data_IF_423055114700
#
_entry.id   IF_423055114700
#
_cell.length_a   1.000
_cell.length_b   1.000
_cell.length_c   1.000
_cell.angle_alpha   90.00
_cell.angle_beta   90.00
_cell.angle_gamma   90.00
#
_symmetry.space_group_name_H-M   'P 1'
#
loop_
_entity.id
_entity.type
_entity.pdbx_description
1 polymer ?
#
# COMPACT_ATOMS: atom_id res chain seq x y z
N UNK A 1 -1.30 22.23 27.15
CA UNK A 1 -1.55 22.10 28.33
C UNK A 1 -1.74 20.30 28.77
N UNK A 2 -1.46 19.65 29.97
CA UNK A 2 -1.30 18.46 29.71
C UNK A 2 -2.07 17.97 31.06
N UNK A 3 -2.52 16.63 30.24
CA UNK A 3 -3.63 15.61 31.00
C UNK A 3 -2.70 14.89 32.39
N UNK A 4 -3.05 14.50 33.55
CA UNK A 4 -2.11 14.37 35.00
C UNK A 4 -2.40 12.63 34.68
N UNK A 5 -2.92 11.80 33.58
CA UNK A 5 -3.35 10.62 34.04
C UNK A 5 -2.17 9.56 32.92
N UNK A 6 -1.17 10.45 32.03
CA UNK A 6 -0.03 9.16 31.12
C UNK A 6 1.07 10.18 31.37
N UNK A 7 1.79 9.37 32.57
CA UNK A 7 3.68 9.82 32.90
C UNK A 7 4.15 9.09 32.24
N UNK A 8 4.45 9.93 30.87
CA UNK A 8 5.85 9.58 29.83
C UNK A 8 7.18 9.80 31.04
N UNK A 9 8.27 8.73 30.62
CA UNK A 9 9.52 8.29 31.57
C UNK A 9 10.56 9.63 31.72
N UNK A 10 10.07 10.55 30.67
CA UNK A 10 10.98 11.57 30.32
C UNK A 10 10.40 12.64 30.09
N UNK A 11 10.24 13.72 31.06
CA UNK A 11 9.43 15.36 31.05
C UNK A 11 9.83 15.97 29.68
N UNK A 12 9.46 15.36 28.67
CA UNK A 12 9.37 16.59 27.76
C UNK A 12 7.56 17.16 27.50
N UNK A 13 7.54 18.35 26.54
CA UNK A 13 6.66 18.88 27.01
C UNK A 13 5.17 18.09 26.07
N UNK A 14 4.06 18.18 26.46
CA UNK A 14 2.73 17.52 25.83
C UNK A 14 3.07 17.68 24.19
N UNK A 15 2.10 16.63 24.03
CA UNK A 15 2.64 16.31 22.25
C UNK A 15 1.46 17.63 21.95
N UNK A 16 2.24 18.03 20.59
CA UNK A 16 1.31 19.06 20.46
C UNK A 16 0.64 18.30 19.10
N UNK A 17 -0.66 18.81 19.18
CA UNK A 17 -2.02 18.98 18.13
C UNK A 17 -1.79 19.66 17.19
N UNK A 18 -1.26 20.61 16.90
CA UNK A 18 -1.50 21.85 15.81
C UNK A 18 0.08 21.90 15.73
N UNK A 19 0.31 22.07 14.20
CA UNK A 19 1.27 22.36 13.72
C UNK A 19 1.37 23.44 12.67
N UNK A 20 1.90 24.89 12.69
CA UNK A 20 1.99 25.57 11.71
C UNK A 20 2.79 25.59 10.01
N UNK A 21 2.74 25.74 9.19
CA UNK A 21 3.70 25.68 8.01
C UNK A 21 4.08 27.15 7.97
N UNK A 22 3.68 28.43 8.33
CA UNK A 22 4.51 29.50 8.48
C UNK A 22 5.60 29.38 9.55
N UNK A 23 6.76 28.52 10.16
CA UNK A 23 7.95 28.39 10.59
C UNK A 23 9.06 27.73 9.62
N UNK A 24 10.27 27.74 9.88
CA UNK A 24 11.33 27.74 9.44
C UNK A 24 10.89 25.42 9.70
N UNK A 25 11.18 24.70 8.27
CA UNK A 25 11.06 23.30 8.87
C UNK A 25 12.89 23.12 8.85
N UNK A 26 13.30 22.35 9.66
CA UNK A 26 14.71 21.32 9.95
C UNK A 26 14.31 20.12 9.15
N UNK A 27 15.05 19.95 7.72
CA UNK A 27 14.85 18.42 7.00
C UNK A 27 15.93 17.75 7.15
N UNK A 28 16.78 18.22 8.16
CA UNK A 28 18.13 17.50 8.23
C UNK A 28 18.58 16.98 9.35
N UNK A 29 18.18 17.72 10.49
CA UNK A 29 18.35 17.54 11.89
C UNK A 29 17.95 16.51 12.73
N UNK A 30 17.18 15.89 12.36
CA UNK A 30 16.10 14.82 12.94
C UNK A 30 15.18 14.33 12.14
N UNK A 31 15.00 13.01 12.41
CA UNK A 31 14.63 11.78 11.10
C UNK A 31 14.44 12.82 9.77
N UNK A 32 15.75 12.73 9.47
CA UNK A 32 15.85 12.93 8.05
C UNK A 32 14.87 11.71 7.09
N UNK A 33 14.55 10.89 7.41
CA UNK A 33 14.39 9.49 6.53
C UNK A 33 12.51 10.23 6.49
N UNK A 34 12.53 10.96 7.02
CA UNK A 34 10.52 11.81 6.65
C UNK A 34 10.26 12.58 5.68
N UNK A 35 11.68 13.18 5.36
CA UNK A 35 11.85 14.30 4.42
C UNK A 35 11.95 14.09 3.24
N UNK A 36 11.76 15.33 2.39
CA UNK A 36 11.60 14.77 0.90
C UNK A 36 12.43 14.45 -0.12
N UNK A 37 14.13 14.65 1.14
CA UNK A 37 15.06 13.89 0.14
C UNK A 37 15.72 12.67 0.08
N UNK A 38 14.63 11.83 1.09
CA UNK A 38 15.08 10.68 1.46
C UNK A 38 14.16 9.57 0.58
N UNK A 39 12.98 9.56 0.48
CA UNK A 39 12.33 8.74 -0.55
C UNK A 39 11.66 9.65 -1.68
N UNK A 40 11.33 10.54 -1.41
CA UNK A 40 10.72 11.32 -3.01
C UNK A 40 11.87 12.29 -3.99
N UNK A 41 12.74 13.12 -3.36
CA UNK A 41 13.94 12.90 -3.92
C UNK A 41 14.39 12.20 -5.04
N UNK A 42 15.07 10.25 -4.74
CA UNK A 42 15.33 9.71 -5.68
C UNK A 42 14.57 9.57 -6.99
N UNK A 43 13.01 10.03 -6.30
CA UNK A 43 12.51 9.22 -7.19
C UNK A 43 12.07 10.50 -8.19
N UNK A 44 11.54 11.92 -8.00
CA UNK A 44 11.90 12.78 -8.57
C UNK A 44 12.98 12.61 -9.87
N UNK A 45 14.54 12.33 -9.34
CA UNK A 45 15.40 12.80 -10.21
C UNK A 45 15.20 11.75 -11.64
N UNK A 46 15.04 10.26 -11.01
CA UNK A 46 14.76 9.49 -11.83
C UNK A 46 13.47 9.85 -12.73
N UNK A 47 12.00 10.13 -12.21
CA UNK A 47 11.12 10.82 -13.36
C UNK A 47 11.47 11.88 -14.15
N UNK A 48 12.59 12.75 -13.84
CA UNK A 48 13.04 13.56 -14.54
C UNK A 48 14.44 13.28 -15.73
N UNK A 49 15.18 12.30 -14.84
CA UNK A 49 16.01 11.65 -15.92
C UNK A 49 15.75 10.92 -16.90
N UNK A 50 13.77 10.39 -16.45
CA UNK A 50 13.71 9.96 -17.96
C UNK A 50 12.86 10.49 -18.73
N UNK A 51 12.37 11.69 -18.38
CA UNK A 51 11.56 12.45 -19.85
C UNK A 51 10.20 12.27 -19.04
N UNK A 52 9.76 11.58 -17.82
CA UNK A 52 8.25 11.60 -18.29
C UNK A 52 7.75 13.32 -17.69
N UNK A 53 6.77 13.26 -18.42
CA UNK A 53 6.10 14.38 -17.91
C UNK A 53 5.18 14.93 -16.63
N UNK A 54 5.85 15.40 -15.50
CA UNK A 54 5.24 15.52 -14.29
C UNK A 54 4.92 16.74 -13.76
N UNK A 55 3.88 17.02 -13.46
CA UNK A 55 3.51 18.43 -12.50
C UNK A 55 3.85 17.64 -11.04
N UNK A 56 4.42 18.72 -10.00
CA UNK A 56 4.31 18.65 -8.57
C UNK A 56 2.81 19.36 -8.55
N UNK A 57 2.58 18.83 -6.52
CA UNK A 57 1.31 19.19 -6.15
C UNK A 57 1.90 18.65 -4.63
N UNK A 58 1.24 19.13 -3.82
CA UNK A 58 1.20 19.43 -2.37
C UNK A 58 -0.03 18.69 -1.82
N UNK A 59 0.22 17.64 -0.68
CA UNK A 59 -0.87 17.13 0.15
C UNK A 59 -2.25 18.40 0.15
N UNK A 60 -2.15 19.87 0.76
CA UNK A 60 -2.72 21.40 0.95
C UNK A 60 -3.85 21.17 -0.55
N UNK A 61 -2.47 20.94 -1.60
CA UNK A 61 -3.52 21.01 -3.39
C UNK A 61 -4.35 20.06 -3.70
N UNK A 62 -3.81 18.59 -3.29
CA UNK A 62 -4.80 17.89 -3.50
C UNK A 62 -5.46 17.80 -2.52
N UNK A 63 -6.69 18.06 -1.61
CA UNK A 63 -7.46 18.84 -0.62
C UNK A 63 -8.24 19.84 -1.31
N UNK A 64 -7.77 20.66 -2.18
CA UNK A 64 -8.47 22.22 -2.25
C UNK A 64 -8.66 22.63 -3.38
N UNK A 65 -7.71 21.52 -4.48
CA UNK A 65 -7.76 21.25 -6.10
C UNK A 65 -7.85 20.24 -6.63
N UNK A 66 -8.76 19.29 -5.58
CA UNK A 66 -8.91 18.03 -6.43
C UNK A 66 -9.05 17.46 -7.78
N UNK A 67 -9.76 18.85 -8.65
CA UNK A 67 -10.13 18.45 -9.91
C UNK A 67 -8.44 18.32 -10.68
N UNK A 68 -8.10 19.24 -10.28
CA UNK A 68 -6.03 19.46 -10.85
C UNK A 68 -5.90 17.94 -11.13
N UNK A 69 -6.42 16.62 -10.47
CA UNK A 69 -5.67 15.36 -10.19
C UNK A 69 -6.16 14.45 -11.34
N UNK A 70 -7.25 15.28 -12.19
CA UNK A 70 -8.44 14.57 -13.30
C UNK A 70 -7.90 15.30 -14.66
N UNK A 71 -6.73 16.06 -14.43
CA UNK A 71 -5.94 16.44 -16.00
C UNK A 71 -4.74 15.36 -15.92
N UNK A 72 -4.83 14.48 -15.18
CA UNK A 72 -3.56 13.43 -14.82
C UNK A 72 -4.16 12.27 -15.32
N UNK A 73 -3.30 11.73 -16.07
CA UNK A 73 -3.40 9.83 -15.90
C UNK A 73 -2.99 9.20 -14.54
N UNK A 74 -2.12 9.61 -13.98
CA UNK A 74 -1.43 8.81 -12.99
C UNK A 74 -1.58 10.10 -11.90
N UNK A 75 -2.11 9.65 -10.75
CA UNK A 75 -1.79 10.01 -9.61
C UNK A 75 -0.79 9.35 -8.48
N UNK A 76 0.48 9.89 -8.42
CA UNK A 76 1.74 9.31 -7.51
C UNK A 76 1.53 9.76 -5.67
N UNK A 77 1.63 9.09 -4.94
CA UNK A 77 1.97 9.03 -3.68
C UNK A 77 3.59 8.88 -3.54
N UNK A 78 4.44 9.29 -2.79
CA UNK A 78 6.02 8.92 -3.06
C UNK A 78 6.72 9.46 -1.54
N UNK A 79 7.26 8.35 -1.05
CA UNK A 79 8.05 8.35 0.15
C UNK A 79 7.42 8.33 1.59
N UNK A 80 6.70 8.74 2.25
CA UNK A 80 6.21 8.82 3.61
C UNK A 80 4.64 9.79 3.90
N UNK A 81 3.97 9.56 3.23
CA UNK A 81 3.02 10.16 2.93
C UNK A 81 1.77 9.94 3.91
N UNK A 82 2.13 10.17 5.46
CA UNK A 82 1.70 9.31 6.69
C UNK A 82 0.42 10.28 6.92
N UNK A 83 0.09 11.71 6.72
CA UNK A 83 -0.66 12.27 7.12
C UNK A 83 -1.70 12.76 5.98
N UNK A 84 -2.87 12.13 6.30
CA UNK A 84 -3.84 12.57 5.27
C UNK A 84 -5.42 13.76 5.61
N UNK A 85 -5.66 13.89 5.09
CA UNK A 85 -6.79 14.93 5.31
C UNK A 85 -8.22 13.85 4.43
N UNK A 86 -9.67 14.60 4.90
CA UNK A 86 -10.60 13.77 4.87
C UNK A 86 -10.93 14.20 3.08
N UNK A 87 -11.09 15.36 2.75
CA UNK A 87 -10.41 16.07 1.29
C UNK A 87 -9.64 15.76 0.39
N UNK A 88 -8.58 15.19 1.06
CA UNK A 88 -7.58 14.45 0.18
C UNK A 88 -7.85 13.49 -0.52
N UNK A 89 -7.96 12.71 0.75
CA UNK A 89 -8.74 10.88 0.14
C UNK A 89 -9.49 11.23 -0.72
N UNK A 90 -10.81 11.57 -0.01
CA UNK A 90 -12.28 11.77 -1.19
C UNK A 90 -11.63 12.24 -2.39
N UNK A 91 -10.86 13.28 -2.67
CA UNK A 91 -10.42 13.81 -4.17
C UNK A 91 -9.37 12.23 -4.90
N UNK A 92 -8.58 12.20 -4.21
CA UNK A 92 -7.67 11.06 -4.67
C UNK A 92 -8.81 9.97 -5.07
N UNK A 93 -9.40 9.41 -4.30
CA UNK A 93 -10.64 8.10 -4.33
C UNK A 93 -11.56 8.46 -5.69
N UNK A 94 -12.26 10.24 -5.74
CA UNK A 94 -12.84 10.31 -6.82
C UNK A 94 -11.89 10.59 -8.47
N UNK A 95 -10.93 10.70 -7.96
CA UNK A 95 -10.09 10.55 -9.54
C UNK A 95 -9.52 9.04 -10.03
N UNK A 96 -9.93 7.96 -9.03
CA UNK A 96 -9.67 6.89 -9.14
C UNK A 96 -11.04 6.24 -10.15
N UNK A 97 -12.25 6.64 -9.27
CA UNK A 97 -13.22 6.37 -9.97
C UNK A 97 -13.67 7.25 -11.12
N UNK A 98 -12.50 8.21 -11.63
CA UNK A 98 -12.85 8.99 -12.83
C UNK A 98 -12.03 8.15 -13.92
N UNK A 99 -11.22 6.69 -13.11
CA UNK A 99 -10.36 6.53 -14.32
C UNK A 99 -8.56 6.76 -14.20
N UNK A 100 -8.47 7.81 -13.33
CA UNK A 100 -7.28 8.08 -13.04
C UNK A 100 -6.18 7.13 -12.46
N UNK A 101 -5.50 6.35 -12.79
CA UNK A 101 -4.22 5.62 -12.25
C UNK A 101 -3.97 5.96 -10.92
N UNK A 102 -3.69 5.21 -9.53
CA UNK A 102 -2.69 5.28 -8.53
C UNK A 102 -1.74 4.44 -8.76
N UNK A 103 -0.68 5.03 -8.43
CA UNK A 103 0.32 4.47 -7.71
C UNK A 103 1.25 5.40 -6.17
N UNK A 104 0.77 4.32 -5.25
CA UNK A 104 1.14 4.51 -3.85
C UNK A 104 2.95 4.17 -3.76
N UNK A 105 3.99 4.30 -4.31
CA UNK A 105 5.57 4.53 -3.64
C UNK A 105 5.71 4.79 -2.11
N UNK A 106 4.92 4.30 -1.43
CA UNK A 106 5.02 4.76 -0.11
C UNK A 106 4.78 3.74 0.99
N UNK A 107 5.40 3.51 2.09
CA UNK A 107 4.77 2.76 3.19
C UNK A 107 4.62 3.50 4.05
N UNK A 108 3.12 3.44 5.68
CA UNK A 108 2.78 4.13 6.06
C UNK A 108 1.74 5.40 5.62
N UNK A 109 1.53 5.17 4.18
CA UNK A 109 0.62 6.44 4.12
C UNK A 109 -0.53 6.27 4.63
N UNK A 110 -1.36 7.50 4.65
CA UNK A 110 -2.82 7.75 4.89
C UNK A 110 -3.26 6.87 6.20
N UNK A 111 -1.70 6.89 6.62
CA UNK A 111 -2.34 6.02 8.36
C UNK A 111 -3.06 7.36 9.10
N UNK A 112 -2.56 8.35 9.56
CA UNK A 112 -2.94 9.55 10.31
C UNK A 112 -3.81 10.19 10.06
N UNK A 113 -5.11 10.85 10.27
CA UNK A 113 -6.86 11.50 9.63
C UNK A 113 -5.93 13.13 10.14
N UNK A 114 -5.96 13.84 9.68
CA UNK A 114 -5.89 15.06 9.42
C UNK A 114 -7.27 16.20 9.15
N UNK A 115 -6.82 17.37 9.37
CA UNK A 115 -7.93 18.32 9.22
C UNK A 115 -7.12 19.74 9.49
N UNK A 116 -7.22 20.57 8.64
CA UNK A 116 -6.10 22.35 8.32
C UNK A 116 -7.62 23.48 9.50
N UNK A 117 -6.61 24.10 9.49
CA UNK A 117 -6.44 25.49 10.23
C UNK A 117 -6.21 26.64 9.28
N UNK A 118 -6.75 27.76 9.37
CA UNK A 118 -6.13 29.00 8.98
C UNK A 118 -4.89 29.29 9.93
N UNK A 119 -4.03 29.96 9.25
CA UNK A 119 -2.88 30.74 9.98
C UNK A 119 -3.35 31.16 10.87
N UNK A 120 -2.50 31.26 12.74
CA UNK A 120 -2.93 31.93 13.83
C UNK A 120 -2.57 33.11 13.84
N UNK A 121 -1.18 33.64 12.68
CA UNK A 121 -1.32 35.10 12.72
C UNK A 121 -2.32 36.29 11.73
N UNK A 122 -1.76 37.41 12.04
CA UNK A 122 -2.96 38.19 11.47
C UNK A 122 -3.65 38.06 9.76
N UNK A 123 -2.54 37.58 8.76
CA UNK A 123 -3.86 37.55 7.74
C UNK A 123 -4.36 36.26 7.75
N UNK A 124 -4.70 35.30 8.68
CA UNK A 124 -5.25 34.07 8.78
C UNK A 124 -6.13 33.04 7.60
N UNK A 125 -4.83 32.62 6.68
CA UNK A 125 -4.08 32.22 5.41
C UNK A 125 -4.72 30.71 5.98
N UNK A 126 -5.67 30.26 5.04
CA UNK A 126 -6.32 29.17 5.06
C UNK A 126 -5.28 27.89 5.05
N UNK A 127 -5.67 26.80 5.35
CA UNK A 127 -4.63 25.58 5.11
C UNK A 127 -3.05 25.74 5.33
N UNK A 128 -2.64 27.01 6.62
CA UNK A 128 -1.29 27.26 6.97
C UNK A 128 -0.97 26.09 8.91
N UNK A 129 -1.92 25.31 9.08
CA UNK A 129 -2.49 24.90 10.54
C UNK A 129 -2.62 23.53 10.11
N UNK A 130 -1.87 22.68 10.40
CA UNK A 130 -2.04 21.20 10.41
C UNK A 130 -2.69 20.62 11.77
N UNK A 131 -3.95 19.57 11.99
CA UNK A 131 -4.13 19.78 12.95
C UNK A 131 -4.40 18.30 13.13
N UNK A 132 -3.73 17.36 14.01
CA UNK A 132 -3.92 15.91 14.39
C UNK A 132 -3.96 16.25 16.08
N UNK A 133 -4.86 15.22 16.42
CA UNK A 133 -5.17 14.91 18.04
C UNK A 133 -4.77 13.26 18.69
N UNK A 134 -4.59 12.89 17.20
CA UNK A 134 -3.97 11.40 17.17
C UNK A 134 -4.63 10.62 18.19
N UNK A 135 -6.02 10.76 18.44
CA UNK A 135 -7.39 10.38 19.37
C UNK A 135 -7.26 8.48 19.22
N UNK A 136 -6.58 7.98 18.15
CA UNK A 136 -6.06 6.63 18.72
C UNK A 136 -5.42 6.14 20.05
N UNK A 137 -4.16 6.97 20.21
CA UNK A 137 -3.51 7.27 21.25
C UNK A 137 -4.11 7.16 22.55
N UNK A 138 -5.15 7.75 22.75
CA UNK A 138 -5.96 9.07 23.68
C UNK A 138 -6.92 7.62 24.34
N UNK A 139 -7.65 6.98 22.88
CA UNK A 139 -8.53 6.01 23.22
C UNK A 139 -9.96 6.63 23.17
N UNK A 140 -10.22 7.83 22.80
CA UNK A 140 -11.01 8.91 23.54
C UNK A 140 -11.32 9.66 21.82
N UNK A 141 -12.39 9.95 21.81
CA UNK A 141 -12.82 11.49 20.66
C UNK A 141 -12.27 12.59 21.58
N UNK A 142 -11.06 13.33 21.24
CA UNK A 142 -10.04 14.43 21.92
C UNK A 142 -10.37 15.48 21.32
N UNK A 143 -10.29 15.96 19.81
CA UNK A 143 -10.54 17.07 19.25
C UNK A 143 -11.81 17.58 19.37
N UNK A 144 -12.01 18.70 19.53
CA UNK A 144 -12.86 19.73 20.00
C UNK A 144 -14.02 19.53 19.13
N UNK A 145 -13.65 19.19 18.00
CA UNK A 145 -14.48 19.30 16.79
C UNK A 145 -15.16 17.47 17.17
N UNK A 146 -16.59 17.83 17.18
CA UNK A 146 -17.22 16.46 17.73
C UNK A 146 -17.46 15.42 16.51
N UNK A 147 -17.56 16.01 15.25
CA UNK A 147 -18.08 15.65 14.03
C UNK A 147 -16.49 14.98 12.89
N UNK A 148 -15.20 15.38 13.44
CA UNK A 148 -14.21 15.28 12.97
C UNK A 148 -13.21 14.24 13.46
N UNK A 149 -12.72 13.54 12.92
CA UNK A 149 -11.85 12.30 13.00
C UNK A 149 -10.51 12.75 13.10
N UNK A 150 -9.09 12.38 13.71
CA UNK A 150 -8.09 12.75 13.80
C UNK A 150 -7.27 12.02 14.48
N UNK A 151 -7.59 10.88 14.62
CA UNK A 151 -6.92 9.33 15.04
C UNK A 151 -6.53 8.78 13.75
N UNK A 152 -5.86 7.15 13.79
CA UNK A 152 -5.56 6.74 12.57
C UNK A 152 -6.84 6.08 11.76
N UNK A 153 -6.79 6.01 10.16
CA UNK A 153 -7.76 5.98 9.12
C UNK A 153 -8.64 4.24 9.59
N UNK A 154 -7.39 3.70 10.32
CA UNK A 154 -8.18 2.15 10.53
C UNK A 154 -9.21 1.71 11.81
N UNK A 155 -8.77 2.55 12.11
CA UNK A 155 -9.52 2.98 13.85
C UNK A 155 -10.93 2.73 14.30
N UNK A 156 -11.28 1.04 14.57
CA UNK A 156 -13.13 0.78 14.35
C UNK A 156 -13.60 0.75 15.46
N UNK A 157 -12.62 1.24 16.57
CA UNK A 157 -13.40 1.28 17.88
C UNK A 157 -14.37 2.52 17.92
N UNK A 158 -15.67 2.09 18.48
CA UNK A 158 -16.87 3.27 19.11
C UNK A 158 -16.69 4.74 19.34
N UNK A 159 -15.37 5.35 19.51
CA UNK A 159 -15.02 6.51 19.87
C UNK A 159 -14.75 7.06 18.53
N UNK A 160 -14.69 6.59 17.33
CA UNK A 160 -14.33 6.87 16.24
C UNK A 160 -15.64 7.07 15.77
N UNK A 161 -16.25 8.34 15.50
CA UNK A 161 -17.39 8.97 14.84
C UNK A 161 -17.72 7.99 13.51
N UNK A 162 -16.72 7.99 12.48
CA UNK A 162 -16.61 7.44 11.39
C UNK A 162 -16.53 6.38 10.94
N UNK A 163 -16.08 5.47 12.01
CA UNK A 163 -15.92 4.22 11.71
C UNK A 163 -14.87 4.02 11.01
N UNK A 164 -13.94 3.18 10.72
CA UNK A 164 -12.66 2.49 10.18
C UNK A 164 -12.81 2.66 8.55
N UNK A 165 -12.07 3.50 8.25
CA UNK A 165 -11.57 3.44 7.00
C UNK A 165 -10.37 3.04 6.79
N UNK A 166 -9.79 1.73 6.36
CA UNK A 166 -8.45 1.56 6.85
C UNK A 166 -7.71 1.88 5.31
N UNK A 167 -6.31 2.10 5.42
CA UNK A 167 -5.59 2.34 4.31
C UNK A 167 -5.53 1.54 2.98
N UNK A 168 -5.77 0.06 3.47
CA UNK A 168 -5.58 -0.42 2.25
C UNK A 168 -6.67 -1.02 1.19
N UNK A 169 -8.07 -0.35 1.70
CA UNK A 169 -9.23 0.01 1.60
C UNK A 169 -9.10 1.12 0.13
N UNK A 170 -8.15 1.94 -0.09
CA UNK A 170 -7.57 2.78 -1.25
C UNK A 170 -6.53 2.21 -1.83
N UNK A 171 -5.08 1.99 -0.75
CA UNK A 171 -3.79 1.73 -1.53
C UNK A 171 -3.36 0.40 -2.01
N UNK A 172 -4.28 -0.88 -1.52
CA UNK A 172 -4.14 -1.82 -1.44
C UNK A 172 -3.18 -2.88 0.07
N UNK A 173 -2.32 -2.35 0.26
CA UNK A 173 -1.39 -2.72 1.78
C UNK A 173 -1.96 -1.57 2.86
N UNK A 174 -1.65 -1.84 4.15
CA UNK A 174 -2.19 -1.64 5.33
C UNK A 174 -0.20 -1.71 6.22
N UNK A 175 -0.20 -0.53 6.69
CA UNK A 175 1.26 -0.65 7.16
C UNK A 175 1.26 -1.42 8.83
N UNK A 176 2.26 -2.09 9.13
CA UNK A 176 2.58 -2.99 10.12
C UNK A 176 3.90 -2.72 10.41
N UNK A 177 4.91 -2.92 10.03
CA UNK A 177 6.26 -2.49 10.25
C UNK A 177 6.44 -1.14 10.77
N UNK A 178 6.59 -0.78 12.12
CA UNK A 178 7.72 0.18 12.25
C UNK A 178 9.05 0.28 12.79
N UNK A 179 9.58 1.35 12.21
CA UNK A 179 11.32 1.71 13.18
C UNK A 179 12.48 1.52 12.12
N UNK A 180 13.72 1.63 12.02
CA UNK A 180 14.68 1.55 11.07
C UNK A 180 14.94 0.45 10.29
N UNK A 181 13.89 0.20 9.66
CA UNK A 181 14.63 -0.94 8.99
C UNK A 181 15.33 -0.81 7.70
N UNK A 182 15.76 -1.93 6.87
CA UNK A 182 16.46 -1.27 5.85
C UNK A 182 16.70 -2.83 5.13
N UNK A 183 15.56 -3.86 4.89
CA UNK A 183 15.63 -5.09 4.32
C UNK A 183 15.60 -4.95 3.33
N UNK A 184 15.81 -6.29 2.58
CA UNK A 184 15.95 -6.29 1.15
C UNK A 184 14.07 -6.79 0.61
N UNK A 185 14.11 -6.14 -0.53
CA UNK A 185 12.60 -6.97 -1.27
C UNK A 185 13.28 -8.08 -1.96
N UNK A 186 12.46 -9.14 -1.49
CA UNK A 186 12.63 -10.90 -1.62
C UNK A 186 11.47 -10.94 -2.66
N UNK A 187 11.73 -11.26 -3.69
CA UNK A 187 10.57 -12.04 -5.04
C UNK A 187 10.92 -13.68 -5.62
N UNK A 188 10.06 -14.08 -5.15
CA UNK A 188 10.35 -15.73 -5.34
C UNK A 188 9.93 -16.02 -6.62
N UNK A 189 10.26 -17.01 -7.69
CA UNK A 189 9.61 -17.36 -8.90
C UNK A 189 8.52 -17.83 -8.92
N UNK A 190 7.70 -17.77 -8.24
CA UNK A 190 6.09 -17.91 -8.24
C UNK A 190 5.29 -16.27 -8.66
N UNK A 191 6.10 -15.24 -8.54
CA UNK A 191 5.80 -13.84 -9.22
C UNK A 191 6.66 -13.68 -10.50
N UNK A 192 7.79 -14.23 -11.17
CA UNK A 192 8.55 -14.17 -12.71
C UNK A 192 7.65 -14.20 -13.86
N UNK A 193 6.54 -14.75 -13.75
CA UNK A 193 5.16 -14.56 -14.97
C UNK A 193 4.53 -13.37 -14.97
N UNK A 194 4.61 -12.65 -13.95
CA UNK A 194 4.03 -11.48 -14.00
C UNK A 194 4.16 -10.40 -14.85
N UNK A 195 3.85 -9.60 -15.83
CA UNK A 195 3.72 -9.21 -16.66
C UNK A 195 4.70 -7.51 -15.82
N UNK A 196 4.46 -7.34 -14.74
CA UNK A 196 5.00 -6.56 -13.77
C UNK A 196 6.78 -6.30 -13.80
N UNK A 197 6.99 -7.70 -13.57
CA UNK A 197 8.51 -8.00 -14.40
C UNK A 197 9.20 -8.25 -15.34
N UNK A 198 8.92 -8.05 -16.77
CA UNK A 198 8.71 -7.91 -17.97
C UNK A 198 9.88 -7.36 -18.14
N UNK A 199 10.67 -7.90 -18.83
CA UNK A 199 12.48 -7.17 -18.88
C UNK A 199 13.56 -7.23 -17.87
N UNK A 200 12.99 -7.67 -16.99
CA UNK A 200 13.58 -7.75 -15.48
C UNK A 200 14.26 -9.26 -15.34
N UNK A 201 15.64 -9.06 -14.54
CA UNK A 201 16.06 -10.77 -14.06
C UNK A 201 14.97 -11.48 -13.24
N UNK A 202 14.31 -10.73 -12.31
CA UNK A 202 12.95 -11.52 -11.86
C UNK A 202 12.11 -12.18 -12.57
N UNK A 203 12.05 -12.19 -13.71
CA UNK A 203 11.28 -12.46 -15.00
C UNK A 203 11.94 -13.94 -15.43
N UNK A 204 13.24 -14.19 -15.43
CA UNK A 204 13.85 -14.93 -15.43
C UNK A 204 14.03 -16.19 -14.46
N UNK A 205 13.14 -16.37 -13.56
CA UNK A 205 14.00 -16.92 -12.40
C UNK A 205 12.68 -18.59 -12.65
N UNK A 206 13.47 -19.43 -12.42
CA UNK A 206 13.03 -20.82 -12.78
C UNK A 206 12.51 -21.45 -11.26
N UNK A 207 11.50 -22.36 -11.46
CA UNK A 207 10.38 -22.78 -10.07
C UNK A 207 11.50 -23.28 -8.66
N UNK A 208 11.16 -22.38 -7.67
CA UNK A 208 12.06 -22.72 -6.25
C UNK A 208 13.51 -21.54 -6.53
N UNK A 209 13.52 -20.36 -7.13
CA UNK A 209 14.21 -19.36 -7.71
C UNK A 209 13.99 -18.38 -6.46
N UNK A 210 14.55 -17.41 -6.22
CA UNK A 210 14.38 -15.85 -5.83
C UNK A 210 14.86 -15.15 -5.89
N UNK A 211 14.96 -13.90 -6.22
CA UNK A 211 15.56 -12.52 -6.52
C UNK A 211 15.71 -12.38 -4.87
N UNK A 212 16.77 -11.91 -5.00
CA UNK A 212 16.87 -10.65 -3.48
C UNK A 212 17.46 -9.26 -4.13
N UNK A 213 16.63 -8.27 -4.12
CA UNK A 213 16.73 -6.93 -4.70
C UNK A 213 17.69 -6.14 -3.48
N UNK A 214 17.67 -4.61 -3.77
CA UNK A 214 18.76 -3.97 -2.95
C UNK A 214 18.00 -3.92 -1.26
N UNK A 215 19.30 -3.85 -0.69
CA UNK A 215 18.71 -3.79 0.71
C UNK A 215 18.34 -2.93 1.04
N UNK A 216 17.29 -2.25 1.68
CA UNK A 216 17.03 -1.11 1.78
C UNK A 216 15.91 -0.76 1.45
N UNK A 217 15.44 -1.74 0.48
CA UNK A 217 14.01 -1.37 -0.51
C UNK A 217 12.69 -1.34 0.37
N UNK A 218 12.52 -2.44 1.37
CA UNK A 218 11.80 -2.07 2.85
C UNK A 218 11.96 -1.60 3.78
N UNK A 219 12.18 -0.03 3.87
CA UNK A 219 12.29 0.86 4.88
C UNK A 219 11.50 2.12 4.58
N UNK A 220 11.92 3.09 5.36
CA UNK A 220 12.14 3.05 6.85
C UNK A 220 10.72 2.05 7.76
N UNK A 221 9.94 2.53 7.09
CA UNK A 221 8.26 1.83 7.29
C UNK A 221 7.56 0.75 6.34
N UNK A 222 6.99 -0.20 6.47
CA UNK A 222 6.73 -1.03 5.87
C UNK A 222 5.32 -1.72 5.89
N UNK A 223 4.73 -1.57 5.04
CA UNK A 223 2.98 -2.11 5.33
C UNK A 223 3.06 -4.00 4.69
N UNK A 224 1.66 -4.50 4.94
CA UNK A 224 1.39 -5.63 4.50
C UNK A 224 -0.22 -5.70 3.34
N UNK A 225 -0.13 -6.45 2.23
CA UNK A 225 -1.55 -7.36 2.37
C UNK A 225 -2.62 -8.04 3.35
N UNK A 226 -3.14 -7.66 4.33
CA UNK A 226 -4.04 -8.32 5.43
C UNK A 226 -5.21 -8.44 4.82
N UNK A 227 -5.99 -9.97 4.97
CA UNK A 227 -7.21 -9.99 4.77
C UNK A 227 -8.06 -9.59 6.30
N UNK A 228 -8.56 -8.40 5.92
CA UNK A 228 -9.14 -7.68 6.93
C UNK A 228 -10.41 -7.35 6.87
N UNK A 229 -11.16 -7.47 5.80
CA UNK A 229 -12.54 -7.64 5.17
C UNK A 229 -12.61 -5.88 4.27
N UNK A 230 -11.06 -5.24 4.36
CA UNK A 230 -11.26 -4.24 2.94
C UNK A 230 -10.32 -4.41 2.14
N UNK A 231 -9.85 -5.33 1.77
CA UNK A 231 -9.07 -5.92 0.52
C UNK A 231 -9.65 -5.41 -0.49
N UNK A 232 -9.55 -4.58 -1.65
CA UNK A 232 -9.65 -4.40 -2.98
C UNK A 232 -10.17 -5.86 -3.81
N UNK A 233 -11.25 -5.57 -4.46
CA UNK A 233 -11.71 -6.79 -4.77
C UNK A 233 -10.35 -6.88 -6.14
N UNK A 234 -10.48 -8.24 -6.17
CA UNK A 234 -9.27 -9.04 -7.48
C UNK A 234 -8.00 -8.00 -7.48
N UNK A 235 -7.48 -7.74 -6.11
CA UNK A 235 -6.20 -7.69 -5.36
C UNK A 235 -5.17 -8.74 -5.17
N UNK A 236 -3.80 -8.51 -6.51
CA UNK A 236 -3.54 -9.63 -6.53
C UNK A 236 -2.08 -8.96 -5.62
N UNK A 237 -0.72 -10.00 -5.42
CA UNK A 237 0.66 -9.89 -4.77
C UNK A 237 1.29 -9.85 -6.73
N UNK A 238 2.19 -9.27 -6.18
CA UNK A 238 3.59 -8.98 -7.38
C UNK A 238 4.87 -9.51 -6.63
N UNK A 239 4.74 -9.71 -5.42
CA UNK A 239 6.14 -9.80 -4.43
C UNK A 239 5.99 -10.51 -3.35
N UNK A 240 7.23 -11.29 -2.71
CA UNK A 240 6.48 -12.31 -1.23
C UNK A 240 7.85 -11.27 -0.16
N UNK A 241 8.23 -11.11 1.06
CA UNK A 241 9.47 -11.09 1.72
C UNK A 241 8.90 -11.23 3.17
N UNK A 242 8.81 -12.29 3.89
CA UNK A 242 8.78 -12.42 5.07
C UNK A 242 9.92 -11.90 6.02
N UNK A 243 9.76 -11.19 7.11
CA UNK A 243 10.93 -11.31 8.03
C UNK A 243 10.59 -11.18 9.35
N UNK A 244 11.17 -12.09 10.31
CA UNK A 244 10.72 -12.19 11.70
C UNK A 244 11.34 -10.95 12.42
N UNK A 245 11.11 -10.43 13.69
CA UNK A 245 11.57 -9.57 14.61
C UNK A 245 11.63 -8.22 14.39
N UNK A 246 10.48 -8.03 13.66
CA UNK A 246 10.55 -6.76 13.09
C UNK A 246 9.05 -5.97 14.51
N UNK A 247 9.19 -4.99 14.34
CA UNK A 247 8.30 -3.76 15.75
C UNK A 247 7.20 -3.58 14.56
N UNK A 248 6.37 -4.86 14.86
CA UNK A 248 4.79 -5.03 14.37
C UNK A 248 4.08 -4.24 15.63
N UNK A 249 3.02 -3.95 14.49
CA UNK A 249 1.58 -3.08 15.20
C UNK A 249 0.84 -4.30 15.99
N UNK A 250 0.13 -4.07 17.06
CA UNK A 250 -0.47 -4.94 18.04
C UNK A 250 -2.13 -4.22 17.76
N UNK A 251 -2.15 -3.10 17.48
CA UNK A 251 -3.67 -2.38 17.72
C UNK A 251 -3.65 -1.59 16.52
N UNK A 252 -4.46 -0.73 16.73
CA UNK A 252 -5.10 0.74 15.98
C UNK A 252 -3.73 1.78 15.53
N UNK A 253 -2.64 1.73 16.23
CA UNK A 253 -1.75 2.64 15.72
C UNK A 253 -0.85 2.70 16.71
N UNK A 254 -1.06 2.34 17.90
CA UNK A 254 -0.28 2.54 19.50
C UNK A 254 0.72 1.96 20.04
N UNK A 255 0.17 0.41 19.58
CA UNK A 255 1.05 -0.71 20.08
C UNK A 255 2.15 -1.59 19.75
N UNK A 256 3.58 -1.88 19.68
CA UNK A 256 4.34 -2.50 19.26
C UNK A 256 4.75 -3.42 19.74
N UNK A 257 5.36 -4.30 19.39
CA UNK A 257 6.25 -5.48 19.79
C UNK A 257 6.80 -6.48 18.67
N UNK A 258 7.89 -7.25 19.41
CA UNK A 258 8.68 -8.44 18.16
C UNK A 258 7.23 -9.04 17.49
N UNK A 259 7.35 -9.19 16.35
CA UNK A 259 6.30 -10.21 15.72
C UNK A 259 6.95 -10.09 13.92
N UNK A 260 6.41 -11.15 13.18
CA UNK A 260 6.61 -11.46 11.90
C UNK A 260 5.58 -11.01 11.26
N UNK A 261 6.14 -10.41 10.17
CA UNK A 261 5.68 -9.41 9.30
C UNK A 261 5.92 -10.17 7.59
N UNK A 262 4.71 -10.24 6.77
CA UNK A 262 5.03 -10.53 5.40
C UNK A 262 4.78 -9.42 4.06
N UNK A 263 6.00 -9.03 3.63
CA UNK A 263 5.45 -7.56 2.85
C UNK A 263 4.85 -8.41 1.19
N UNK A 264 4.38 -7.45 0.47
CA UNK A 264 3.70 -7.77 -0.92
C UNK A 264 3.61 -6.38 -1.49
N UNK A 265 4.22 -5.96 -2.85
CA UNK A 265 3.91 -5.54 -4.02
C UNK A 265 2.75 -5.85 -4.06
N UNK A 266 1.23 -4.84 -4.10
CA UNK A 266 0.36 -5.32 -4.66
C UNK A 266 -0.37 -4.52 -5.89
N UNK A 267 -1.45 -5.13 -6.96
CA UNK A 267 -1.92 -4.34 -7.75
C UNK A 267 -3.55 -4.53 -7.68
N UNK A 268 -4.38 -4.07 -8.08
CA UNK A 268 -5.48 -4.20 -8.44
C UNK A 268 -6.33 -2.80 -9.41
N UNK A 269 -7.28 -3.34 -10.18
CA UNK A 269 -7.93 -2.64 -11.07
C UNK A 269 -8.92 -2.27 -10.29
N UNK A 270 -9.37 -1.09 -10.50
CA UNK A 270 -10.87 -0.88 -9.83
C UNK A 270 -11.90 -0.72 -10.96
N UNK A 271 -13.01 -0.92 -10.43
CA UNK A 271 -14.33 -1.08 -11.67
C UNK A 271 -14.43 0.37 -13.07
N UNK A 272 -13.86 1.19 -12.82
CA UNK A 272 -13.30 2.41 -13.57
C UNK A 272 -12.47 2.63 -14.74
N UNK A 273 -11.80 0.99 -14.49
CA UNK A 273 -10.20 0.85 -14.87
C UNK A 273 -9.14 1.17 -14.80
N UNK A 274 -9.82 2.11 -13.43
CA UNK A 274 -8.37 2.46 -13.15
C UNK A 274 -7.31 1.21 -12.50
N UNK A 275 -5.89 0.85 -12.87
CA UNK A 275 -5.41 0.26 -11.97
C UNK A 275 -4.49 1.68 -10.64
N UNK A 276 -4.48 0.44 -9.81
CA UNK A 276 -3.66 1.07 -8.34
C UNK A 276 -2.52 -0.07 -7.51
N UNK A 277 -1.60 0.77 -7.89
CA UNK A 277 -0.42 -0.13 -7.24
C UNK A 277 0.17 0.30 -5.85
N UNK A 278 0.28 -0.68 -5.22
CA UNK A 278 0.88 -0.29 -3.50
C UNK A 278 2.05 -0.73 -3.47
N UNK A 279 3.76 -0.41 -3.68
CA UNK A 279 4.86 -0.63 -3.28
C UNK A 279 4.96 -0.83 -1.74
N UNK A 280 4.36 -0.67 -0.91
CA UNK A 280 3.89 -1.02 0.93
C UNK A 280 5.82 -0.88 1.52
N UNK A 281 6.57 0.59 1.28
CA UNK A 281 7.30 0.64 1.15
C UNK A 281 7.59 2.54 1.21
N UNK A 282 8.31 3.21 2.25
CA UNK A 282 9.12 4.61 1.86
C UNK A 282 9.54 4.59 1.18
N UNK A 283 11.06 3.64 1.20
CA UNK A 283 12.28 3.81 0.55
C UNK A 283 12.21 3.39 -0.92
N UNK A 284 10.74 3.00 -1.98
CA UNK A 284 10.87 2.00 -3.30
C UNK A 284 11.93 3.22 -3.89
N UNK A 285 11.78 4.71 -3.48
CA UNK A 285 13.02 5.90 -4.20
C UNK A 285 14.00 5.24 -4.43
N UNK A 286 15.13 4.62 -3.56
CA UNK A 286 16.54 4.08 -3.43
C UNK A 286 16.55 3.47 -4.67
N UNK A 287 15.58 2.35 -4.91
CA UNK A 287 16.05 1.59 -6.10
C UNK A 287 15.54 2.20 -7.49
N UNK A 288 15.82 3.54 -7.54
CA UNK A 288 15.40 4.34 -8.73
C UNK A 288 16.65 5.33 -9.10
N UNK A 289 17.02 5.90 -7.68
CA UNK A 289 18.36 6.80 -7.86
C UNK A 289 19.09 6.44 -6.86
N UNK A 290 20.54 6.67 -6.82
CA UNK A 290 21.48 6.46 -5.60
C UNK A 290 21.23 7.76 -4.79
N UNK A 291 20.62 8.92 -5.15
CA UNK A 291 20.91 9.98 -4.68
C UNK A 291 19.32 10.22 -3.50
N UNK A 292 20.49 9.94 -2.11
CA UNK A 292 19.03 10.04 -1.15
C UNK A 292 19.87 10.72 0.32
N UNK A 293 19.15 11.19 1.16
CA UNK A 293 19.58 11.79 2.34
C UNK A 293 20.12 10.90 3.48
N UNK A 294 20.13 9.41 3.36
CA UNK A 294 20.25 8.05 4.74
C UNK A 294 21.04 7.29 4.11
N UNK A 295 21.89 6.61 4.43
CA UNK A 295 22.24 5.89 4.11
C UNK A 295 21.83 4.50 4.34
N UNK A 296 21.51 4.01 3.43
CA UNK A 296 21.41 2.32 3.51
C UNK A 296 21.67 1.65 4.75
N UNK A 297 21.39 1.47 5.96
CA UNK A 297 21.60 0.32 7.11
C UNK A 297 21.86 1.22 8.35
N UNK A 298 22.15 2.22 8.50
CA UNK A 298 22.64 3.57 9.42
C UNK A 298 21.97 4.31 10.06
N UNK A 299 21.46 3.48 11.18
CA UNK A 299 20.84 4.43 12.22
C UNK A 299 21.02 6.28 12.21
N UNK A 300 20.06 7.00 11.87
CA UNK A 300 20.07 8.31 11.66
C UNK A 300 20.83 9.21 13.23
N UNK A 301 20.78 8.64 13.75
CA UNK A 301 21.52 9.04 14.96
C UNK A 301 23.12 9.59 14.66
N UNK A 302 23.62 8.75 13.22
CA UNK A 302 24.87 8.45 13.10
C UNK A 302 24.82 9.00 12.09
N UNK A 303 23.70 9.59 11.19
CA UNK A 303 23.71 11.18 9.69
C UNK A 303 24.54 12.19 10.37
N UNK A 304 25.43 12.56 9.79
CA UNK A 304 26.59 13.81 10.57
C UNK A 304 25.28 14.89 10.35
N UNK A 305 24.88 15.58 11.98
CA UNK A 305 24.28 17.15 11.26
C UNK A 305 25.03 17.94 10.76
N UNK A 306 26.31 17.90 10.56
CA UNK A 306 26.76 19.04 9.61
C UNK A 306 26.43 18.61 8.27
N UNK A 307 26.35 17.53 7.55
CA UNK A 307 26.23 17.07 6.02
C UNK A 307 24.99 17.93 5.67
N UNK A 308 25.05 19.10 4.48
CA UNK A 308 24.71 19.84 4.02
C UNK A 308 23.98 19.42 2.69
N UNK A 309 24.80 17.79 2.43
CA UNK A 309 24.13 17.62 0.72
C UNK A 309 23.56 16.25 0.57
N UNK A 310 22.85 16.38 -0.43
CA UNK A 310 22.05 14.77 -0.25
C UNK A 310 23.46 14.18 -1.05
N UNK A 311 23.35 12.68 -0.40
CA UNK A 311 24.57 11.35 -0.18
C UNK A 311 24.44 10.61 -1.60
N UNK A 312 25.43 9.74 -1.72
CA UNK A 312 25.12 9.03 -3.18
C UNK A 312 25.55 7.50 -2.46
N UNK A 313 24.25 6.95 -2.34
CA UNK A 313 24.46 5.14 -1.73
C UNK A 313 25.75 4.18 -2.79
N UNK A 314 26.55 4.23 -1.91
CA UNK A 314 27.39 3.56 -2.99
C UNK A 314 26.78 2.01 -3.58
N UNK A 315 25.33 1.65 -3.30
CA UNK A 315 24.90 0.08 -3.35
C UNK A 315 24.90 0.57 -5.13
N UNK A 316 24.20 2.03 -5.43
CA UNK A 316 23.71 2.50 -6.30
C UNK A 316 22.18 2.14 -6.97
N UNK A 317 21.37 2.55 -7.75
CA UNK A 317 19.92 1.93 -8.02
C UNK A 317 19.66 0.45 -7.99
N UNK A 318 18.49 -0.01 -7.97
CA UNK A 318 18.55 -1.27 -8.59
C UNK A 318 17.62 -1.42 -10.31
N UNK A 319 18.47 -1.84 -11.00
CA UNK A 319 17.69 -2.49 -12.14
C UNK A 319 16.25 -2.32 -12.66
N UNK A 320 16.17 -4.04 -11.69
CA UNK A 320 14.63 -4.31 -11.37
C UNK A 320 13.59 -3.51 -10.90
N UNK A 321 14.26 -2.63 -10.29
CA UNK A 321 12.66 -1.58 -9.67
C UNK A 321 12.79 -0.51 -10.93
N UNK A 322 13.72 0.11 -11.00
CA UNK A 322 13.56 0.88 -12.41
C UNK A 322 12.65 0.35 -13.51
N UNK A 323 13.25 -0.91 -13.89
CA UNK A 323 12.57 -1.79 -14.87
C UNK A 323 11.15 -2.06 -14.61
N UNK A 324 10.70 -2.25 -13.48
CA UNK A 324 9.55 -3.08 -13.06
C UNK A 324 8.68 -1.44 -12.63
N UNK A 325 9.04 -0.42 -12.45
CA UNK A 325 8.55 1.13 -12.32
C UNK A 325 7.89 1.68 -14.10
N UNK A 326 8.91 1.21 -15.24
CA UNK A 326 8.63 1.70 -16.26
C UNK A 326 7.60 0.56 -16.50
N UNK A 327 7.54 -0.46 -16.44
CA UNK A 327 6.80 -1.35 -16.60
C UNK A 327 5.22 -0.95 -15.93
N UNK A 328 5.07 -0.69 -14.91
CA UNK A 328 3.76 -0.08 -14.62
C UNK A 328 3.18 1.08 -14.69
N UNK A 329 4.17 1.81 -15.37
CA UNK A 329 3.90 3.08 -15.90
C UNK A 329 3.50 2.81 -17.27
N UNK A 330 3.83 1.86 -17.89
CA UNK A 330 3.10 2.03 -19.59
C UNK A 330 1.45 1.08 -19.66
N UNK A 331 1.72 0.10 -17.85
CA UNK A 331 0.40 -0.50 -17.81
C UNK A 331 -0.67 0.49 -17.59
N UNK A 332 -0.05 1.61 -17.01
CA UNK A 332 -1.12 3.03 -16.42
C UNK A 332 -1.24 3.78 -17.30
N UNK A 333 -0.48 3.82 -19.17
CA UNK A 333 -0.25 4.44 -19.96
C UNK A 333 0.66 5.67 -20.34
N UNK A 334 1.16 5.61 -19.22
CA UNK A 334 2.12 6.66 -19.11
C UNK A 334 3.54 6.49 -19.90
N UNK A 335 4.61 7.14 -20.45
CA UNK A 335 5.55 6.60 -21.37
C UNK A 335 6.32 7.41 -21.34
N UNK A 336 7.90 7.44 -20.87
CA UNK A 336 8.94 8.35 -20.96
C UNK A 336 9.61 8.84 -22.20
N UNK A 337 9.61 10.07 -21.89
CA UNK A 337 9.95 11.21 -23.50
C UNK A 337 11.58 10.39 -23.52
N UNK A 338 12.34 10.47 -22.96
CA UNK A 338 13.47 10.45 -22.76
C UNK A 338 14.53 9.03 -22.02
N UNK A 339 13.82 7.46 -22.13
CA UNK A 339 14.48 6.45 -21.47
C UNK A 339 15.93 6.12 -21.49
N UNK A 340 16.57 5.77 -20.32
CA UNK A 340 17.87 5.79 -20.20
C UNK A 340 18.05 4.04 -20.88
N UNK A 341 19.78 3.96 -21.28
CA UNK A 341 19.76 3.13 -22.14
C UNK A 341 19.68 1.59 -22.14
N UNK A 342 19.86 1.95 -20.31
CA UNK A 342 19.98 -0.30 -19.77
C UNK A 342 18.43 -0.46 -19.46
N UNK A 343 17.22 0.44 -19.80
CA UNK A 343 15.82 0.27 -19.89
C UNK A 343 15.15 -0.26 -21.03
N UNK A 344 14.39 -0.67 -21.31
CA UNK A 344 13.13 -1.09 -22.02
C UNK A 344 11.79 -0.45 -21.54
N UNK A 345 11.61 0.04 -23.12
CA UNK A 345 10.30 0.80 -23.12
C UNK A 345 9.06 -0.33 -22.50
N UNK A 346 8.58 -0.02 -21.95
CA UNK A 346 6.98 -0.97 -21.66
C UNK A 346 5.74 -0.76 -22.71
N UNK A 347 5.08 -1.94 -23.08
CA UNK A 347 3.96 -1.28 -23.32
C UNK A 347 2.45 -1.35 -22.77
N UNK A 348 1.48 -1.09 -22.88
CA UNK A 348 0.37 -1.46 -22.03
C UNK A 348 -0.19 -2.86 -22.24
N UNK A 349 -0.54 -3.64 -21.10
CA UNK A 349 -1.55 -4.87 -21.32
C UNK A 349 -2.40 -4.48 -22.44
N UNK A 350 -2.36 -5.84 -23.72
CA UNK A 350 -3.59 -5.59 -24.75
C UNK A 350 -4.36 -6.92 -24.05
N UNK A 351 -4.36 -7.40 -22.91
CA UNK A 351 -5.58 -8.42 -22.55
C UNK A 351 -6.24 -7.99 -21.75
N UNK A 352 -7.95 -7.99 -22.01
CA UNK A 352 -9.13 -7.96 -21.59
C UNK A 352 -9.87 -8.69 -21.34
N UNK A 353 -9.63 -10.12 -21.15
CA UNK A 353 -10.56 -11.42 -21.26
C UNK A 353 -10.39 -11.50 -19.49
N UNK A 354 -11.38 -11.56 -18.90
CA UNK A 354 -10.72 -11.97 -17.07
C UNK A 354 -10.86 -13.60 -17.35
N UNK A 355 -9.73 -14.12 -16.59
CA UNK A 355 -9.61 -15.43 -16.31
C UNK A 355 -10.90 -16.72 -15.80
N UNK A 356 -11.07 -17.64 -16.00
CA UNK A 356 -12.07 -18.64 -15.56
C UNK A 356 -11.36 -19.31 -14.25
N UNK A 357 -12.20 -19.27 -13.15
CA UNK A 357 -12.15 -20.40 -12.02
C UNK A 357 -13.41 -21.22 -12.23
N UNK A 358 -12.60 -22.70 -11.40
CA UNK A 358 -13.40 -23.23 -11.38
C UNK A 358 -12.89 -24.48 -9.90
N UNK A 359 -14.00 -23.91 -9.28
CA UNK A 359 -14.16 -24.77 -7.62
C UNK A 359 -14.40 -26.57 -7.70
N UNK A 360 -13.67 -27.46 -7.81
CA UNK A 360 -14.17 -28.93 -7.80
C UNK A 360 -13.76 -29.47 -6.28
N UNK A 361 -13.18 -29.19 -5.16
CA UNK A 361 -13.71 -29.64 -3.94
C UNK A 361 -14.10 -28.37 -3.25
N UNK A 362 -15.38 -28.94 -1.97
CA UNK A 362 -16.75 -30.24 -2.30
C UNK A 362 -16.77 -30.08 -3.82
N UNK A 363 -17.78 -31.38 -4.25
CA UNK A 363 -18.62 -31.44 -4.91
C UNK A 363 -20.03 -30.61 -5.09
N UNK A 364 -20.83 -29.93 -5.58
CA UNK A 364 -21.94 -29.61 -5.14
C UNK A 364 -22.66 -30.50 -4.48
N UNK A 365 -23.59 -29.69 -3.67
CA UNK A 365 -24.51 -30.67 -2.84
C UNK A 365 -23.80 -31.11 -1.44
N UNK A 366 -22.70 -30.85 -1.60
CA UNK A 366 -22.12 -31.62 -0.26
C UNK A 366 -22.43 -31.50 1.00
N UNK A 367 -22.27 -32.26 1.91
CA UNK A 367 -22.34 -32.05 3.32
C UNK A 367 -21.30 -32.38 4.05
N UNK A 368 -20.82 -31.00 4.95
CA UNK A 368 -19.78 -31.16 5.57
C UNK A 368 -19.66 -30.30 7.50
N UNK A 369 -18.63 -31.63 7.66
CA UNK A 369 -18.82 -30.83 9.09
C UNK A 369 -18.91 -29.49 9.57
N UNK A 370 -19.31 -28.72 10.54
CA UNK A 370 -18.55 -27.64 11.41
C UNK A 370 -17.42 -27.52 11.94
N UNK A 371 -16.57 -28.11 10.90
CA UNK A 371 -15.10 -27.84 11.08
C UNK A 371 -14.58 -27.53 9.85
N UNK A 372 -12.90 -26.90 10.20
CA UNK A 372 -12.11 -26.18 8.99
C UNK A 372 -12.05 -27.48 7.90
N UNK A 373 -13.01 -26.79 6.53
CA UNK A 373 -12.37 -27.77 5.06
C UNK A 373 -11.84 -26.84 4.76
N UNK A 374 -11.02 -27.74 3.73
CA UNK A 374 -10.27 -27.28 2.61
C UNK A 374 -11.44 -27.25 1.15
N UNK A 375 -11.46 -25.65 0.61
CA UNK A 375 -12.07 -25.97 -0.77
C UNK A 375 -10.75 -25.99 -1.59
N UNK A 376 -11.07 -26.12 -2.68
CA UNK A 376 -10.00 -25.99 -3.85
C UNK A 376 -10.62 -26.34 -5.01
N UNK A 377 -9.84 -25.70 -6.44
CA UNK A 377 -9.80 -25.40 -7.63
C UNK A 377 -9.23 -25.15 -8.39
N UNK A 378 -9.11 -24.70 -9.40
CA UNK A 378 -8.41 -24.58 -10.54
C UNK A 378 -8.69 -23.11 -11.08
N UNK A 379 -7.74 -22.35 -11.75
CA UNK A 379 -7.79 -21.46 -12.53
C UNK A 379 -7.24 -21.14 -13.89
N UNK A 380 -7.84 -20.76 -14.82
CA UNK A 380 -6.68 -20.29 -16.17
C UNK A 380 -7.09 -19.06 -16.44
N UNK A 381 -6.29 -17.98 -17.53
CA UNK A 381 -5.90 -17.70 -18.43
C UNK A 381 -5.80 -17.91 -19.96
N UNK A 382 -6.30 -17.21 -21.24
CA UNK A 382 -5.90 -17.68 -22.01
C UNK A 382 -5.04 -16.53 -22.75
N UNK A 383 -5.32 -15.68 -22.53
CA UNK A 383 -4.56 -14.25 -23.36
C UNK A 383 -3.65 -13.56 -21.59
N UNK A 384 -3.42 -14.27 -20.87
CA UNK A 384 -2.61 -13.48 -19.84
C UNK A 384 -1.97 -14.66 -18.59
N UNK A 385 -1.76 -14.39 -17.55
CA UNK A 385 -1.61 -14.90 -16.64
C UNK A 385 -2.88 -14.82 -15.09
N UNK A 386 -3.22 -15.69 -14.52
CA UNK A 386 -3.88 -15.72 -13.45
C UNK A 386 -2.92 -15.48 -12.16
N UNK A 387 -3.01 -14.45 -11.84
CA UNK A 387 -2.43 -13.41 -10.25
C UNK A 387 -2.77 -13.91 -9.04
N UNK A 388 -4.23 -14.09 -9.40
CA UNK A 388 -4.67 -14.45 -7.77
C UNK A 388 -6.07 -14.93 -7.99
N UNK A 389 -6.87 -15.75 -7.34
CA UNK A 389 -7.84 -16.43 -7.02
C UNK A 389 -8.67 -16.17 -5.46
N UNK A 390 -10.32 -15.59 -6.11
CA UNK A 390 -10.94 -14.99 -4.34
C UNK A 390 -12.14 -16.42 -3.97
N UNK A 391 -12.03 -16.41 -2.79
CA UNK A 391 -13.13 -17.65 -2.82
C UNK A 391 -14.35 -16.30 -1.62
N UNK A 392 -15.27 -16.97 -1.98
CA UNK A 392 -16.62 -16.42 -1.14
C UNK A 392 -16.98 -17.40 -0.34
N UNK A 393 -18.12 -17.55 0.51
CA UNK A 393 -18.40 -18.37 1.35
C UNK A 393 -19.87 -18.35 2.15
N UNK A 394 -20.34 -16.70 1.72
CA UNK A 394 -21.50 -15.48 1.89
C UNK A 394 -22.31 -15.35 0.93
N UNK A 395 -22.41 -16.45 -0.25
CA UNK A 395 -22.62 -15.80 -1.57
C UNK A 395 -22.45 -14.55 -2.13
N UNK A 396 -20.97 -14.44 -1.98
CA UNK A 396 -20.66 -13.25 -2.87
C UNK A 396 -20.16 -11.83 -1.85
N UNK A 397 -20.92 -12.06 -0.54
CA UNK A 397 -21.04 -10.86 0.06
C UNK A 397 -19.61 -10.34 1.19
N UNK A 398 -18.41 -11.09 0.81
CA UNK A 398 -17.32 -11.12 1.39
C UNK A 398 -16.38 -11.67 0.26
N UNK A 399 -15.48 -11.99 0.26
CA UNK A 399 -14.31 -12.57 -0.83
C UNK A 399 -13.20 -12.24 -0.08
N UNK A 400 -12.46 -13.76 0.55
CA UNK A 400 -11.22 -13.63 0.74
C UNK A 400 -9.95 -14.24 -0.20
N UNK A 401 -8.45 -14.18 0.08
CA UNK A 401 -7.76 -14.59 -0.98
C UNK A 401 -7.50 -16.06 -0.72
N UNK A 402 -7.37 -17.33 -1.91
CA UNK A 402 -6.86 -18.29 -1.66
C UNK A 402 -5.24 -18.46 -2.17
N UNK A 403 -4.55 -19.88 -1.49
CA UNK A 403 -3.42 -20.07 -1.36
C UNK A 403 -3.39 -20.54 -3.36
N UNK A 404 -2.47 -19.83 -3.62
CA UNK A 404 -2.03 -20.62 -5.19
C UNK A 404 -2.72 -19.79 -6.15
N UNK A 405 -2.98 -20.51 -7.43
CA UNK A 405 -3.98 -19.49 -8.94
C UNK A 405 -4.04 -20.76 -9.60
N UNK A 406 -2.97 -21.18 -11.01
CA UNK A 406 -4.05 -21.87 -11.43
C UNK A 406 -4.31 -23.15 -10.76
N UNK A 407 -3.82 -24.18 -9.58
CA UNK A 407 -4.09 -24.43 -8.72
C UNK A 407 -5.07 -23.87 -7.89
N UNK A 408 -5.54 -24.23 -6.80
CA UNK A 408 -5.86 -22.97 -5.50
C UNK A 408 -6.41 -23.89 -4.33
N UNK A 409 -6.62 -23.50 -3.34
CA UNK A 409 -6.90 -24.04 -2.00
C UNK A 409 -7.54 -22.67 -1.55
N UNK A 410 -8.35 -22.95 -0.37
CA UNK A 410 -8.75 -21.90 0.70
C UNK A 410 -9.48 -22.53 2.06
N UNK A 411 -8.55 -22.58 2.99
CA UNK A 411 -9.01 -23.26 4.21
C UNK A 411 -9.85 -22.16 4.92
N UNK A 412 -11.32 -22.82 4.88
CA UNK A 412 -12.46 -22.26 5.70
C UNK A 412 -13.23 -23.27 6.80
N UNK A 413 -13.52 -22.14 7.93
CA UNK A 413 -13.98 -22.74 8.84
C UNK A 413 -15.54 -21.64 9.51
N UNK A 414 -16.68 -22.73 8.82
CA UNK A 414 -17.89 -22.17 9.16
C UNK A 414 -18.20 -21.89 10.51
N UNK A 415 -19.23 -20.58 10.80
CA UNK A 415 -19.46 -20.29 12.01
C UNK A 415 -20.56 -20.74 12.73
N UNK A 416 -21.48 -21.49 11.80
CA UNK A 416 -22.82 -22.30 11.81
C UNK A 416 -23.36 -23.15 10.62
N UNK A 417 -23.88 -24.42 11.25
CA UNK A 417 -24.69 -25.36 11.12
C UNK A 417 -25.81 -24.05 9.64
N UNK A 418 -25.98 -24.75 8.41
CA UNK A 418 -26.37 -24.10 7.69
C UNK A 418 -26.18 -24.70 6.47
N UNK A 419 -27.49 -23.93 5.34
CA UNK A 419 -27.06 -23.75 3.86
C UNK A 419 -25.86 -22.69 3.37
N UNK A 420 -24.61 -22.97 2.49
CA UNK A 420 -23.88 -21.71 1.85
C UNK A 420 -23.62 -22.68 0.67
N UNK A 421 -23.35 -20.84 0.21
CA UNK A 421 -23.41 -20.89 -1.28
C UNK A 421 -21.87 -20.24 -1.19
N UNK A 422 -20.93 -20.98 -2.07
CA UNK A 422 -19.66 -20.89 -1.99
C UNK A 422 -19.11 -20.67 -3.70
N UNK A 423 -19.04 -19.47 -3.77
CA UNK A 423 -18.25 -18.84 -4.99
C UNK A 423 -16.67 -18.76 -5.32
N UNK A 424 -15.60 -18.88 -6.44
CA UNK A 424 -14.73 -18.16 -6.41
C UNK A 424 -14.94 -17.38 -7.92
N UNK A 425 -13.91 -16.12 -7.63
CA UNK A 425 -13.26 -15.71 -9.03
C UNK A 425 -11.62 -15.36 -9.14
N UNK A 426 -11.00 -15.69 -10.19
CA UNK A 426 -9.91 -15.27 -10.66
C UNK A 426 -9.78 -13.77 -11.17
N UNK A 427 -8.52 -13.47 -10.65
CA UNK A 427 -8.10 -12.65 -11.94
C UNK A 427 -6.54 -12.49 -12.41
N UNK A 428 -6.72 -11.93 -13.33
CA UNK A 428 -5.42 -11.68 -14.26
C UNK A 428 -4.20 -10.59 -13.79
N UNK A 429 -2.91 -10.99 -14.61
CA UNK A 429 -1.58 -9.90 -14.51
C UNK A 429 -2.13 -8.52 -15.34
N UNK A 430 -3.11 -8.50 -15.95
CA UNK A 430 -3.59 -7.32 -16.07
C UNK A 430 -4.59 -6.59 -15.45
N UNK A 431 -4.86 -7.11 -14.64
CA UNK A 431 -6.08 -6.99 -13.30
C UNK A 431 -7.76 -7.06 -13.80
N UNK A 432 -7.85 -7.69 -14.96
CA UNK A 432 -8.86 -8.28 -15.20
C UNK A 432 -9.84 -9.76 -14.41
N UNK A 433 -11.01 -9.32 -13.94
CA UNK A 433 -11.62 -9.64 -12.81
C UNK A 433 -12.71 -10.96 -13.37
N UNK A 434 -12.53 -11.92 -12.61
CA UNK A 434 -13.99 -12.87 -13.40
C UNK A 434 -14.94 -12.28 -12.65
N UNK A 435 -16.28 -12.54 -13.23
CA UNK A 435 -17.45 -12.16 -12.66
C UNK A 435 -18.08 -13.24 -12.14
N UNK A 436 -17.78 -14.30 -10.89
CA UNK A 436 -18.29 -15.31 -10.55
C UNK A 436 -19.34 -16.52 -11.40
N UNK A 437 -19.24 -17.71 -11.27
CA UNK A 437 -20.40 -17.92 -11.80
C UNK A 437 -21.13 -18.48 -10.12
N UNK A 438 -22.24 -19.13 -11.07
CA UNK A 438 -23.26 -19.76 -9.92
C UNK A 438 -22.68 -20.48 -8.06
N UNK A 439 -21.33 -20.53 -8.96
CA UNK A 439 -21.03 -21.66 -7.51
C UNK A 439 -21.24 -22.91 -7.04
N UNK A 440 -21.40 -23.34 -5.88
CA UNK A 440 -22.06 -24.60 -5.23
C UNK A 440 -22.55 -24.97 -3.98
N UNK A 441 -23.74 -25.19 -3.79
CA UNK A 441 -24.55 -25.13 -2.39
C UNK A 441 -23.48 -26.20 -1.74
N UNK A 442 -23.66 -25.93 -0.11
CA UNK A 442 -22.68 -26.82 0.39
C UNK A 442 -24.05 -26.95 1.85
N UNK A 443 -24.35 -27.58 2.36
CA UNK A 443 -25.02 -27.88 3.84
C UNK A 443 -24.13 -28.26 5.06
N UNK A 444 -23.55 -27.22 5.94
CA UNK A 444 -22.87 -27.71 7.01
C UNK A 444 -24.09 -28.19 8.36
N UNK A 445 -23.23 -29.31 8.45
CA UNK A 445 -24.26 -29.56 10.03
C UNK A 445 -23.44 -29.96 10.91
N UNK A 446 -23.84 -30.18 12.41
CA UNK A 446 -23.02 -30.60 13.71
C UNK A 446 -22.47 -31.80 13.54
N UNK A 447 -21.15 -31.89 14.30
CA UNK A 447 -20.33 -33.23 14.16
C UNK A 447 -20.91 -34.78 14.45
#
# INVERSE_FOLDING_TARGET
>A
RLNPEYPRIHGGPPRAHKVSYNRPFETRHYRAVNMVFNGEYPFIRWLERNGYNVSYFSGVDSERRGEEILKHRLFLSVGHDEYWSRNQRRNVEAARAAGVHLAFFSGNEVFWKIRWEPSVDDANADYRTMVVYKETHDNAKIDPKADEWTGTWRDARPFNPEGPQPENALTGTIFTVNAWRNDPLIVPAAYAQLRFWRNTDVAKLQPGERAVLLRGLLGHEWDEDIDNGFRPAGLFRLSETTIDNVPYIQDHGTVYDAGTATHHLTLYRHDSGALVFGAGTVQWGWGLDAHHDAETGVPPERANATDTRVGVDLTGPDRNIQQATVNLFADMGVQPATLQADLVAGAASTDMEAPVSTLLQPPAGATLPLATVVLGGTARDADGVVAAVEVSTDNGASWHPAHGRTQWTYAWSPDAPGLYTILCRAVDDSGNLEQANAGIEVTIVQP
#
